data_IF_955835652716
#
_entry.id   IF_955835652716
#
_cell.length_a   1.000
_cell.length_b   1.000
_cell.length_c   1.000
_cell.angle_alpha   90.00
_cell.angle_beta   90.00
_cell.angle_gamma   90.00
#
_symmetry.space_group_name_H-M   'P 1'
#
loop_
_entity.id
_entity.type
_entity.pdbx_description
1 polymer ?
#
# COMPACT_ATOMS: atom_id res chain seq x y z
N UNK A 1 -14.09 -29.50 -3.08
CA UNK A 1 -14.11 -28.89 -4.14
C UNK A 1 -14.24 -26.90 -4.34
N UNK A 2 -15.40 -26.96 -4.06
CA UNK A 2 -15.96 -25.73 -4.30
C UNK A 2 -15.50 -24.52 -3.02
N UNK A 3 -15.83 -25.28 -1.89
CA UNK A 3 -15.20 -24.38 -0.32
C UNK A 3 -14.10 -24.14 -0.59
N UNK A 4 -12.72 -25.09 -1.04
CA UNK A 4 -11.67 -24.49 -1.09
C UNK A 4 -11.06 -23.73 -2.22
N UNK A 5 -11.70 -23.84 -3.01
CA UNK A 5 -11.98 -22.62 -4.52
C UNK A 5 -12.50 -21.58 -3.77
N UNK A 6 -13.83 -21.43 -2.99
CA UNK A 6 -13.75 -19.65 -2.61
C UNK A 6 -12.91 -19.56 -1.69
N UNK A 7 -12.44 -20.19 -0.34
CA UNK A 7 -11.57 -19.78 0.55
C UNK A 7 -10.06 -19.17 0.10
N UNK A 8 -9.63 -19.76 -1.25
CA UNK A 8 -9.08 -19.64 -1.83
C UNK A 8 -8.97 -17.80 -2.69
N UNK A 9 -10.08 -17.96 -2.97
CA UNK A 9 -10.56 -16.57 -4.08
C UNK A 9 -10.77 -15.24 -2.72
N UNK A 10 -11.47 -15.87 -2.03
CA UNK A 10 -11.37 -15.09 -0.58
C UNK A 10 -9.97 -14.54 0.06
N UNK A 11 -9.52 -15.07 0.27
CA UNK A 11 -7.87 -14.66 0.40
C UNK A 11 -7.17 -14.68 -0.32
N UNK A 12 -6.94 -14.33 -1.83
CA UNK A 12 -6.53 -13.99 -3.01
C UNK A 12 -6.98 -12.25 -2.68
N UNK A 13 -8.75 -12.02 -2.83
CA UNK A 13 -9.17 -10.88 -2.44
C UNK A 13 -8.58 -10.13 -1.62
N UNK A 14 -8.71 -11.00 -0.07
CA UNK A 14 -8.48 -10.01 1.18
C UNK A 14 -7.08 -9.20 0.74
N UNK A 15 -6.32 -10.09 0.43
CA UNK A 15 -4.34 -10.51 -0.14
C UNK A 15 -4.08 -9.02 -1.05
N UNK A 16 -5.07 -8.63 -1.61
CA UNK A 16 -4.85 -8.14 -3.22
C UNK A 16 -5.29 -6.57 -2.84
N UNK A 17 -6.36 -6.69 -1.80
CA UNK A 17 -7.28 -5.61 -1.60
C UNK A 17 -6.65 -4.66 -0.33
N UNK A 18 -6.58 -5.40 0.74
CA UNK A 18 -6.07 -4.86 2.27
C UNK A 18 -4.62 -4.80 2.46
N UNK A 19 -4.30 -6.83 2.22
CA UNK A 19 -2.92 -6.61 2.95
C UNK A 19 -1.52 -6.02 1.75
N UNK A 20 -1.68 -5.99 1.01
CA UNK A 20 -0.98 -5.51 -0.15
C UNK A 20 -0.57 -4.28 -0.26
N UNK A 21 -2.04 -3.46 -0.57
CA UNK A 21 -2.49 -1.78 -0.37
C UNK A 21 -1.76 -1.27 0.84
N UNK A 22 -1.68 -2.14 2.18
CA UNK A 22 -1.69 -1.61 3.13
C UNK A 22 0.26 -1.61 3.10
N UNK A 23 0.96 -2.91 2.88
CA UNK A 23 2.21 -2.58 2.94
C UNK A 23 2.56 -2.06 1.94
N UNK A 24 1.96 -1.47 0.65
CA UNK A 24 2.58 -0.57 -0.39
C UNK A 24 2.55 0.93 0.31
N UNK A 25 1.53 1.58 1.03
CA UNK A 25 1.54 2.35 1.54
C UNK A 25 2.55 2.45 2.54
N UNK A 26 2.96 1.64 3.04
CA UNK A 26 4.39 1.72 4.12
C UNK A 26 6.01 1.39 3.62
N UNK A 27 5.89 1.14 2.31
CA UNK A 27 6.77 0.91 1.43
C UNK A 27 7.09 2.35 0.68
N UNK A 28 6.05 3.02 0.36
CA UNK A 28 5.71 4.04 -0.40
C UNK A 28 6.32 5.54 0.51
N UNK A 29 5.81 5.18 1.69
CA UNK A 29 6.22 6.12 2.85
C UNK A 29 7.51 6.72 3.36
N UNK A 30 7.97 4.91 3.89
CA UNK A 30 9.40 4.66 4.14
C UNK A 30 10.19 5.34 3.08
N UNK A 31 10.13 5.70 1.78
CA UNK A 31 11.32 5.39 0.83
C UNK A 31 10.50 6.59 -0.66
N UNK A 32 9.59 6.83 0.03
CA UNK A 32 9.03 8.22 -1.13
C UNK A 32 10.30 9.98 -1.35
N UNK A 33 11.14 9.17 -0.47
CA UNK A 33 12.18 10.93 -0.96
C UNK A 33 13.83 10.64 -1.18
N UNK A 34 14.03 8.90 -1.45
CA UNK A 34 14.87 8.78 -1.46
C UNK A 34 15.12 7.30 -2.31
N UNK A 35 13.90 7.20 -3.22
CA UNK A 35 13.76 6.31 -4.10
C UNK A 35 14.72 6.38 -5.39
N UNK A 36 15.12 5.71 -6.15
CA UNK A 36 15.79 5.17 -7.11
C UNK A 36 15.12 5.51 -8.54
N UNK A 37 15.79 6.04 -9.67
CA UNK A 37 14.35 6.08 -10.62
C UNK A 37 13.79 4.91 -11.21
N UNK A 38 14.20 3.63 -11.04
CA UNK A 38 13.69 2.38 -11.66
C UNK A 38 13.09 1.79 -10.30
N UNK A 39 13.45 2.56 -9.38
CA UNK A 39 12.47 2.01 -7.65
C UNK A 39 11.20 2.87 -7.55
N UNK A 40 11.16 3.91 -8.31
CA UNK A 40 9.84 5.11 -8.62
C UNK A 40 8.99 4.48 -9.78
N UNK A 41 9.54 3.86 -10.93
CA UNK A 41 8.90 3.53 -11.94
C UNK A 41 8.37 2.11 -11.19
N UNK A 42 9.05 1.34 -10.72
CA UNK A 42 8.22 0.24 -9.65
C UNK A 42 7.35 0.37 -8.97
N UNK A 43 7.68 1.07 -7.94
CA UNK A 43 6.39 2.05 -7.25
C UNK A 43 5.10 2.40 -8.39
N UNK A 44 5.61 3.44 -9.14
CA UNK A 44 4.19 3.43 -9.88
C UNK A 44 3.58 2.56 -10.27
N UNK A 45 4.25 1.53 -11.01
CA UNK A 45 3.27 0.65 -10.85
C UNK A 45 2.49 -0.72 -10.06
N UNK A 46 3.23 -0.91 -9.29
CA UNK A 46 2.19 -0.86 -7.72
C UNK A 46 1.12 -0.48 -7.75
N UNK A 47 1.47 1.13 -7.94
CA UNK A 47 0.10 1.89 -7.48
C UNK A 47 -0.63 1.32 -8.12
N UNK A 48 -0.57 1.30 -9.74
CA UNK A 48 -1.71 0.92 -10.73
C UNK A 48 -1.90 -0.44 -10.57
N UNK A 49 -1.30 -1.22 -10.48
CA UNK A 49 -1.68 -2.65 -9.86
C UNK A 49 -2.46 -3.28 -8.51
N UNK A 50 -1.95 -1.88 -7.82
CA UNK A 50 -3.11 -1.76 -6.52
C UNK A 50 -4.04 -1.06 -6.44
N UNK A 51 -4.20 -0.44 -7.28
CA UNK A 51 -5.18 0.89 -7.09
C UNK A 51 -6.67 1.37 -6.31
N UNK A 52 -7.03 -0.47 -6.70
CA UNK A 52 -8.50 -0.75 -6.33
C UNK A 52 -8.45 -0.35 -4.72
N UNK A 53 -7.29 -1.34 -4.25
CA UNK A 53 -7.28 -1.64 -2.69
C UNK A 53 -6.31 -0.51 -2.17
N UNK A 54 -5.92 0.54 -2.84
CA UNK A 54 -5.27 1.74 -2.19
C UNK A 54 -6.67 2.78 -1.68
N UNK A 55 -7.69 2.55 -3.20
CA UNK A 55 -8.28 3.79 -3.19
C UNK A 55 -9.46 3.59 -1.23
N UNK A 56 -9.28 1.75 -1.08
CA UNK A 56 -10.55 1.63 -0.22
C UNK A 56 -10.07 2.09 1.16
N UNK A 57 -8.30 2.17 1.72
CA UNK A 57 -7.56 2.22 2.56
C UNK A 57 -7.74 3.64 2.60
N UNK A 58 -7.31 4.89 1.61
CA UNK A 58 -6.91 5.93 1.57
C UNK A 58 -7.91 6.80 2.68
N UNK A 59 -9.11 6.60 2.90
CA UNK A 59 -9.60 7.82 3.98
C UNK A 59 -9.03 7.53 5.12
N UNK A 60 -8.42 6.23 5.10
CA UNK A 60 -8.31 5.73 7.29
C UNK A 60 -6.86 6.12 7.44
N UNK A 61 -6.09 6.63 6.18
CA UNK A 61 -4.01 6.61 6.27
C UNK A 61 -4.26 8.44 6.19
N UNK A 62 -2.79 8.39 7.04
CA UNK A 62 -2.68 10.24 7.54
C UNK A 62 -1.04 10.37 7.56
N UNK A 63 -0.52 10.34 6.43
CA UNK A 63 0.54 10.53 5.78
C UNK A 63 1.20 11.77 6.12
N UNK A 64 0.58 12.80 7.01
CA UNK A 64 1.10 13.90 7.29
C UNK A 64 2.35 14.05 8.16
N UNK A 65 3.05 14.92 7.68
CA UNK A 65 4.55 14.60 8.58
C UNK A 65 4.81 14.95 10.08
N UNK A 66 5.08 14.09 10.73
CA UNK A 66 5.13 14.71 12.32
C UNK A 66 5.44 15.98 12.68
N UNK A 67 4.99 16.66 13.74
CA UNK A 67 5.91 18.42 13.99
C UNK A 67 7.14 18.18 14.72
N UNK A 68 8.04 18.81 13.96
CA UNK A 68 9.48 18.88 14.44
C UNK A 68 9.02 19.95 16.00
N UNK A 69 9.88 18.99 16.80
CA UNK A 69 10.59 19.70 18.13
C UNK A 69 11.62 20.45 18.20
N UNK A 70 11.00 21.77 18.33
CA UNK A 70 11.81 22.44 18.93
C UNK A 70 12.22 23.22 19.68
N UNK A 71 13.70 23.27 20.31
CA UNK A 71 14.55 22.97 21.32
C UNK A 71 13.76 24.91 22.27
N UNK A 72 13.19 25.07 23.06
CA UNK A 72 12.92 26.07 23.52
C UNK A 72 14.11 26.45 24.70
#
# INVERSE_FOLDING_TARGET
MLLITLLLYAALAGAYLLVLPAALYAYMNARWYVASSFERAFMYFLVFFFFPGLILLAPFLNFRPQPRKIAT
#
